data_IF_154856076686
#
_entry.id   IF_154856076686
#
_cell.length_a   1.000
_cell.length_b   1.000
_cell.length_c   1.000
_cell.angle_alpha   90.00
_cell.angle_beta   90.00
_cell.angle_gamma   90.00
#
_symmetry.space_group_name_H-M   'P 1'
#
loop_
_entity.id
_entity.type
_entity.pdbx_description
1 polymer ?
#
# COMPACT_ATOMS: atom_id res chain seq x y z
N UNK A 1 -76.85 -53.16 64.39
CA UNK A 1 -77.20 -51.93 63.72
C UNK A 1 -75.62 -50.89 64.03
N UNK A 2 -75.49 -50.50 65.14
CA UNK A 2 -74.80 -49.72 65.84
C UNK A 2 -73.40 -49.62 65.98
N UNK A 3 -72.69 -51.09 65.25
CA UNK A 3 -71.65 -51.15 65.33
C UNK A 3 -70.49 -50.80 64.04
N UNK A 4 -71.56 -51.13 62.99
CA UNK A 4 -70.81 -51.43 61.77
C UNK A 4 -70.08 -49.46 61.19
N UNK A 5 -70.37 -48.48 62.02
CA UNK A 5 -70.58 -47.11 61.56
C UNK A 5 -69.31 -47.06 62.71
N UNK A 6 -69.11 -47.46 64.08
CA UNK A 6 -67.87 -47.35 64.89
C UNK A 6 -67.14 -47.77 64.30
N UNK A 7 -66.91 -49.23 63.65
CA UNK A 7 -65.71 -49.50 62.86
C UNK A 7 -65.25 -48.98 61.64
N UNK A 8 -65.38 -48.56 60.81
CA UNK A 8 -65.61 -47.36 59.62
C UNK A 8 -64.85 -46.29 60.52
N UNK A 9 -65.24 -45.59 61.26
CA UNK A 9 -64.60 -44.53 62.02
C UNK A 9 -63.40 -44.73 62.58
N UNK A 10 -63.22 -45.88 63.11
CA UNK A 10 -61.86 -46.28 63.61
C UNK A 10 -60.73 -46.88 62.57
N UNK A 11 -61.35 -47.59 61.90
CA UNK A 11 -60.44 -48.09 60.58
C UNK A 11 -60.06 -46.90 60.23
N UNK A 12 -60.53 -45.52 59.94
CA UNK A 12 -59.86 -44.29 59.44
C UNK A 12 -59.16 -43.95 60.27
N UNK A 13 -59.11 -43.49 61.60
CA UNK A 13 -58.30 -42.93 62.46
C UNK A 13 -57.23 -43.84 62.18
N UNK A 14 -57.26 -44.88 62.63
CA UNK A 14 -55.76 -45.95 62.32
C UNK A 14 -55.20 -45.59 61.29
N UNK A 15 -55.80 -45.55 59.84
CA UNK A 15 -55.29 -45.08 58.82
C UNK A 15 -54.26 -43.34 58.94
N UNK A 16 -54.90 -42.88 59.56
CA UNK A 16 -54.28 -41.34 59.70
C UNK A 16 -53.70 -41.58 60.52
N UNK A 17 -53.81 -42.17 61.53
CA UNK A 17 -52.57 -42.12 62.65
C UNK A 17 -50.98 -42.67 62.33
N UNK A 18 -51.24 -43.99 61.28
CA UNK A 18 -50.14 -44.41 60.78
C UNK A 18 -49.39 -43.79 59.69
N UNK A 19 -50.41 -42.93 58.99
CA UNK A 19 -49.44 -41.89 57.57
C UNK A 19 -49.04 -41.04 58.43
N UNK A 20 -49.23 -40.15 59.43
CA UNK A 20 -48.67 -39.55 60.58
C UNK A 20 -47.30 -39.72 60.81
N UNK A 21 -47.38 -40.77 61.72
CA UNK A 21 -46.34 -41.60 62.07
C UNK A 21 -45.04 -42.30 60.67
N UNK A 22 -45.54 -41.85 59.73
CA UNK A 22 -45.12 -42.64 58.21
C UNK A 22 -43.91 -40.68 58.18
N UNK A 23 -45.13 -39.68 57.95
CA UNK A 23 -44.66 -38.05 57.94
C UNK A 23 -43.49 -38.02 58.60
N UNK A 24 -43.78 -38.47 59.64
CA UNK A 24 -42.50 -38.25 61.11
C UNK A 24 -41.47 -38.68 61.07
N UNK A 25 -41.50 -39.71 60.63
CA UNK A 25 -40.49 -41.04 59.94
C UNK A 25 -39.38 -40.20 58.98
N UNK A 26 -39.99 -39.74 57.97
CA UNK A 26 -39.94 -38.90 56.75
C UNK A 26 -38.61 -37.60 57.26
N UNK A 27 -38.76 -36.77 58.36
CA UNK A 27 -38.66 -35.93 58.80
C UNK A 27 -38.74 -35.09 59.10
N UNK A 28 -40.17 -34.97 58.73
CA UNK A 28 -40.86 -33.63 58.76
C UNK A 28 -41.24 -33.14 60.56
N UNK A 29 -40.43 -32.31 60.86
CA UNK A 29 -40.18 -32.26 62.27
C UNK A 29 -41.82 -31.83 62.97
N UNK A 30 -42.58 -30.82 62.15
CA UNK A 30 -44.00 -30.81 62.94
C UNK A 30 -45.34 -31.59 62.73
N UNK A 31 -44.82 -32.75 62.29
CA UNK A 31 -45.51 -33.77 62.55
C UNK A 31 -46.12 -34.75 64.11
N UNK A 32 -44.69 -34.14 64.48
CA UNK A 32 -44.18 -34.65 65.58
C UNK A 32 -45.41 -34.58 67.16
N UNK A 33 -45.87 -33.83 66.96
CA UNK A 33 -47.08 -33.02 67.21
C UNK A 33 -49.01 -33.75 67.17
N UNK A 34 -48.65 -33.57 65.92
CA UNK A 34 -49.74 -34.27 65.40
C UNK A 34 -49.52 -36.05 65.34
N UNK A 35 -48.95 -36.36 65.50
CA UNK A 35 -48.88 -38.16 65.94
C UNK A 35 -49.19 -37.98 67.66
N UNK A 36 -48.48 -37.32 67.95
CA UNK A 36 -49.40 -37.24 69.61
C UNK A 36 -50.64 -36.62 70.29
N UNK A 37 -50.57 -35.99 69.13
CA UNK A 37 -52.41 -35.86 69.40
C UNK A 37 -53.43 -36.82 69.04
N UNK A 38 -53.24 -38.01 67.51
CA UNK A 38 -53.72 -38.84 66.98
C UNK A 38 -53.89 -40.10 67.99
N UNK A 39 -52.53 -39.98 68.76
CA UNK A 39 -52.14 -41.25 69.65
C UNK A 39 -53.52 -41.26 70.87
N UNK A 40 -53.70 -39.90 71.59
CA UNK A 40 -54.79 -39.67 72.18
C UNK A 40 -56.29 -40.07 71.77
N UNK A 41 -56.29 -39.78 70.60
CA UNK A 41 -57.77 -40.51 69.93
C UNK A 41 -57.69 -41.99 69.96
N UNK A 42 -56.13 -42.73 69.00
CA UNK A 42 -56.47 -43.60 68.92
C UNK A 42 -56.92 -44.51 70.17
N UNK A 43 -56.27 -44.33 71.33
CA UNK A 43 -56.43 -44.47 72.91
C UNK A 43 -58.11 -44.45 73.44
N UNK A 44 -58.62 -43.51 73.06
CA UNK A 44 -60.12 -43.35 73.02
C UNK A 44 -60.81 -44.42 72.44
N UNK A 45 -60.36 -44.37 71.00
CA UNK A 45 -61.50 -45.26 70.44
C UNK A 45 -60.72 -46.88 70.75
N UNK A 46 -59.67 -47.42 70.95
CA UNK A 46 -59.14 -48.67 71.91
C UNK A 46 -60.38 -48.56 73.13
N UNK A 47 -60.78 -47.73 73.75
CA UNK A 47 -60.99 -47.65 75.36
C UNK A 47 -62.51 -48.28 74.90
N UNK A 48 -63.29 -47.37 73.83
CA UNK A 48 -64.51 -47.34 73.42
C UNK A 48 -65.04 -48.88 72.78
N UNK A 49 -63.83 -48.83 72.31
CA UNK A 49 -64.08 -50.26 70.94
C UNK A 49 -64.21 -51.51 72.46
N UNK A 50 -63.25 -51.41 73.60
CA UNK A 50 -63.41 -52.88 74.63
C UNK A 50 -64.33 -52.67 75.03
N UNK A 51 -64.76 -51.27 75.85
CA UNK A 51 -66.37 -51.34 76.40
C UNK A 51 -67.80 -51.59 75.52
N UNK A 52 -67.48 -51.33 74.24
CA UNK A 52 -68.42 -52.39 73.29
C UNK A 52 -68.35 -53.80 72.96
N UNK A 53 -67.18 -54.59 73.47
CA UNK A 53 -67.21 -55.97 72.96
C UNK A 53 -67.43 -56.47 73.92
N UNK A 54 -67.98 -55.95 75.02
CA UNK A 54 -68.51 -56.53 76.39
C UNK A 54 -68.07 -57.73 77.07
N UNK A 55 -66.88 -56.70 77.75
CA UNK A 55 -66.66 -57.32 78.86
C UNK A 55 -67.32 -57.63 80.09
N UNK A 56 -68.12 -58.11 80.64
CA UNK A 56 -69.23 -57.95 81.65
C UNK A 56 -68.66 -57.15 82.86
N UNK A 57 -67.33 -57.14 83.27
CA UNK A 57 -66.73 -56.72 84.44
C UNK A 57 -66.35 -55.38 84.27
N UNK A 58 -65.62 -54.54 83.39
CA UNK A 58 -65.55 -53.72 83.15
C UNK A 58 -66.52 -52.10 83.38
N UNK A 59 -67.05 -52.09 85.11
CA UNK A 59 -67.65 -50.96 85.60
C UNK A 59 -68.26 -49.92 84.77
N UNK A 60 -69.18 -49.20 84.59
CA UNK A 60 -70.02 -48.36 83.42
C UNK A 60 -69.40 -47.49 84.76
N UNK A 61 -67.90 -46.91 85.01
CA UNK A 61 -67.78 -45.79 85.42
C UNK A 61 -67.91 -44.26 84.98
N UNK A 62 -68.13 -43.10 85.12
CA UNK A 62 -68.78 -41.83 84.04
C UNK A 62 -67.02 -41.72 83.63
N UNK A 63 -65.88 -41.74 83.78
CA UNK A 63 -64.54 -42.20 83.28
C UNK A 63 -64.43 -42.64 81.69
N UNK A 64 -65.29 -43.97 81.25
CA UNK A 64 -65.17 -45.64 80.54
C UNK A 64 -66.23 -43.59 79.87
N UNK A 65 -67.39 -43.30 80.03
CA UNK A 65 -68.28 -42.46 79.16
C UNK A 65 -67.87 -41.23 78.51
N UNK A 66 -66.79 -40.31 79.73
CA UNK A 66 -66.29 -39.37 79.39
C UNK A 66 -64.91 -39.25 78.39
N UNK A 67 -64.66 -40.62 78.24
CA UNK A 67 -63.19 -40.60 77.96
C UNK A 67 -62.82 -40.27 76.23
N UNK A 68 -63.68 -40.73 75.57
CA UNK A 68 -63.23 -40.43 74.22
C UNK A 68 -63.99 -38.81 74.41
N UNK A 69 -64.66 -38.27 74.40
CA UNK A 69 -64.51 -36.51 74.69
C UNK A 69 -63.00 -36.24 75.14
N UNK A 70 -62.94 -36.47 76.25
CA UNK A 70 -61.55 -36.04 76.75
C UNK A 70 -60.43 -36.13 76.01
N UNK A 71 -60.22 -37.71 75.00
CA UNK A 71 -58.96 -37.75 74.53
C UNK A 71 -59.61 -36.51 72.80
N UNK A 72 -60.49 -36.56 72.49
CA UNK A 72 -60.89 -34.99 71.38
C UNK A 72 -60.39 -33.82 72.06
N UNK A 73 -61.05 -33.34 72.42
CA UNK A 73 -60.25 -32.58 73.35
C UNK A 73 -58.57 -31.94 73.36
N UNK A 74 -58.14 -33.26 74.04
CA UNK A 74 -56.37 -33.33 74.26
C UNK A 74 -55.97 -33.54 72.61
N UNK A 75 -56.63 -34.15 71.57
CA UNK A 75 -55.94 -34.03 70.19
C UNK A 75 -56.11 -32.49 69.64
N UNK A 76 -57.35 -31.68 69.94
CA UNK A 76 -57.45 -30.56 69.70
C UNK A 76 -56.36 -29.50 70.15
N UNK A 77 -55.81 -29.64 70.86
CA UNK A 77 -55.22 -28.86 71.73
C UNK A 77 -53.33 -29.41 71.23
N UNK A 78 -52.86 -30.64 70.85
CA UNK A 78 -51.80 -30.86 70.24
C UNK A 78 -52.12 -30.68 69.01
N UNK A 79 -53.15 -30.52 68.09
CA UNK A 79 -52.96 -30.05 66.87
C UNK A 79 -53.15 -28.43 66.64
N UNK A 80 -53.10 -27.82 67.80
CA UNK A 80 -53.10 -26.33 67.69
C UNK A 80 -51.47 -26.29 67.68
N UNK A 81 -51.07 -26.93 68.65
CA UNK A 81 -49.91 -26.84 69.23
C UNK A 81 -48.67 -27.35 67.29
N UNK A 82 -49.13 -28.23 66.73
CA UNK A 82 -48.85 -28.39 65.43
C UNK A 82 -48.94 -27.56 64.71
N UNK A 83 -49.50 -26.63 64.19
CA UNK A 83 -50.17 -26.05 63.46
C UNK A 83 -48.87 -24.58 63.88
N UNK A 84 -48.98 -24.11 65.39
CA UNK A 84 -47.82 -23.16 65.54
C UNK A 84 -46.49 -23.56 65.25
N UNK A 85 -46.18 -24.56 65.62
CA UNK A 85 -44.65 -24.97 65.56
C UNK A 85 -44.35 -25.04 63.72
N UNK A 86 -45.04 -25.60 63.09
CA UNK A 86 -45.26 -25.29 61.34
C UNK A 86 -45.13 -23.83 61.14
N UNK A 87 -46.07 -23.09 61.57
CA UNK A 87 -45.91 -21.40 61.26
C UNK A 87 -44.60 -20.78 61.30
N UNK A 88 -43.90 -21.26 62.76
CA UNK A 88 -43.16 -20.79 63.38
C UNK A 88 -41.68 -21.40 62.37
N UNK A 89 -41.84 -23.19 62.25
CA UNK A 89 -40.75 -23.35 61.43
C UNK A 89 -40.39 -22.72 59.33
N UNK A 90 -41.69 -22.76 59.28
CA UNK A 90 -41.45 -21.93 57.58
C UNK A 90 -41.66 -20.54 57.83
N UNK A 91 -42.21 -19.92 58.88
CA UNK A 91 -41.59 -18.07 59.07
C UNK A 91 -40.15 -18.15 59.42
N UNK A 92 -39.22 -18.80 60.14
CA UNK A 92 -38.00 -18.76 60.43
C UNK A 92 -37.34 -19.01 59.15
N UNK A 93 -37.72 -20.13 58.14
CA UNK A 93 -37.00 -20.35 56.82
C UNK A 93 -37.21 -19.28 56.08
N UNK A 94 -38.30 -18.27 56.21
CA UNK A 94 -38.53 -17.31 54.79
C UNK A 94 -37.65 -16.51 55.41
N UNK A 95 -37.72 -15.98 56.98
CA UNK A 95 -36.71 -15.30 57.83
C UNK A 95 -34.87 -15.00 57.02
N UNK A 96 -34.85 -16.38 57.25
CA UNK A 96 -33.52 -16.44 56.87
C UNK A 96 -32.82 -16.35 55.49
N UNK A 97 -33.93 -17.10 54.48
CA UNK A 97 -33.63 -17.03 53.02
C UNK A 97 -33.70 -15.56 52.76
N UNK A 98 -34.59 -14.78 53.14
CA UNK A 98 -34.81 -13.04 52.88
C UNK A 98 -33.49 -12.28 53.76
N UNK A 99 -32.84 -12.47 54.62
CA UNK A 99 -31.55 -12.19 55.21
C UNK A 99 -30.59 -12.53 54.25
N UNK A 100 -30.87 -13.98 53.65
CA UNK A 100 -29.35 -14.42 53.38
C UNK A 100 -29.43 -13.41 51.66
N UNK A 101 -30.63 -13.34 50.87
CA UNK A 101 -30.90 -12.32 49.97
C UNK A 101 -30.77 -10.81 50.12
N UNK A 102 -30.95 -10.23 51.16
CA UNK A 102 -30.29 -8.94 51.32
C UNK A 102 -29.09 -8.79 51.30
N UNK A 103 -28.23 -9.77 52.37
CA UNK A 103 -27.17 -9.87 52.45
C UNK A 103 -25.71 -9.83 51.13
N UNK A 104 -26.81 -10.68 50.05
CA UNK A 104 -26.18 -10.56 48.71
C UNK A 104 -26.32 -9.50 48.31
N UNK A 105 -27.31 -9.24 47.79
CA UNK A 105 -27.79 -7.74 47.08
C UNK A 105 -26.64 -6.80 47.75
N UNK A 106 -26.50 -6.45 49.65
CA UNK A 106 -25.59 -5.55 49.71
C UNK A 106 -24.37 -5.58 49.28
N UNK A 107 -23.63 -7.04 49.63
CA UNK A 107 -22.53 -7.19 49.16
C UNK A 107 -22.44 -7.15 47.56
N UNK A 108 -23.57 -7.19 46.44
CA UNK A 108 -23.39 -6.94 45.17
C UNK A 108 -23.21 -5.25 44.81
N UNK A 109 -24.14 -4.54 45.61
CA UNK A 109 -24.37 -2.86 45.66
C UNK A 109 -22.49 -2.68 45.75
N UNK A 110 -21.94 -3.20 46.65
CA UNK A 110 -20.54 -2.58 47.45
C UNK A 110 -19.31 -2.78 46.26
N UNK A 111 -19.53 -3.60 45.64
CA UNK A 111 -18.65 -4.71 44.76
C UNK A 111 -19.03 -3.74 43.08
N UNK A 112 -20.11 -3.06 42.81
CA UNK A 112 -20.95 -2.71 41.90
C UNK A 112 -20.82 -1.32 42.19
N UNK A 113 -20.53 -0.58 43.16
CA UNK A 113 -19.87 1.04 43.38
C UNK A 113 -18.44 0.85 43.18
N UNK A 114 -17.61 -0.08 43.87
CA UNK A 114 -16.31 -0.02 43.82
C UNK A 114 -15.36 -0.32 42.21
N UNK A 115 -16.66 -1.57 41.82
CA UNK A 115 -15.70 -1.49 40.45
C UNK A 115 -16.02 -0.22 39.76
N UNK A 116 -17.41 0.89 39.61
CA UNK A 116 -17.56 1.84 38.89
C UNK A 116 -16.76 3.09 39.20
N UNK A 117 -16.14 3.04 40.54
CA UNK A 117 -15.24 4.22 41.25
C UNK A 117 -13.78 3.45 40.71
N UNK A 118 -13.39 2.16 40.20
CA UNK A 118 -12.62 2.00 39.31
C UNK A 118 -11.99 2.15 38.14
N UNK A 119 -13.75 1.85 37.45
CA UNK A 119 -14.10 2.52 35.68
C UNK A 119 -13.90 3.42 35.60
N UNK A 120 -14.78 4.64 36.34
CA UNK A 120 -14.03 6.01 36.55
C UNK A 120 -12.62 6.26 36.73
N UNK A 121 -12.18 5.98 37.17
CA UNK A 121 -10.49 6.76 37.59
C UNK A 121 -9.98 5.79 36.01
N UNK A 122 -10.29 4.43 35.33
CA UNK A 122 -9.30 4.15 34.71
C UNK A 122 -9.88 4.77 33.14
N UNK A 123 -11.20 5.17 33.38
CA UNK A 123 -11.72 5.91 32.15
C UNK A 123 -10.83 7.64 32.00
N UNK A 124 -11.10 8.08 33.18
CA UNK A 124 -9.92 9.53 33.35
C UNK A 124 -8.74 9.82 33.00
N UNK A 125 -7.99 8.32 33.42
CA UNK A 125 -6.28 8.60 32.98
C UNK A 125 -6.23 8.12 31.75
N UNK A 126 -7.32 7.45 31.07
CA UNK A 126 -6.94 6.98 29.61
C UNK A 126 -7.95 8.28 29.02
N UNK A 127 -8.47 9.23 29.23
CA UNK A 127 -9.48 10.66 28.54
C UNK A 127 -8.10 11.38 28.43
N UNK A 128 -7.10 11.15 29.88
CA UNK A 128 -5.73 12.28 30.01
C UNK A 128 -4.76 11.78 28.59
N UNK A 129 -4.68 10.46 28.68
CA UNK A 129 -3.54 9.79 28.02
C UNK A 129 -3.72 9.88 26.77
N UNK A 130 -5.06 10.57 26.44
CA UNK A 130 -5.42 10.66 24.77
C UNK A 130 -5.40 11.79 24.60
N UNK A 131 -5.42 12.86 25.26
CA UNK A 131 -5.26 14.10 24.79
C UNK A 131 -4.22 14.75 25.48
N UNK A 132 -3.14 14.64 25.61
CA UNK A 132 -1.73 14.48 25.63
C UNK A 132 -1.28 13.60 24.61
N UNK A 133 -1.50 12.89 24.33
CA UNK A 133 -1.16 12.28 22.97
C UNK A 133 -1.90 13.16 21.36
N UNK A 134 -3.00 13.59 21.67
CA UNK A 134 -3.59 14.27 20.40
C UNK A 134 -2.66 15.86 20.63
N UNK A 135 -2.63 16.25 21.56
CA UNK A 135 -1.47 17.51 21.74
C UNK A 135 -0.26 17.50 20.72
N UNK A 136 0.24 16.16 21.29
CA UNK A 136 1.39 15.98 20.43
C UNK A 136 1.53 15.45 18.87
N UNK A 137 0.71 14.84 18.81
CA UNK A 137 -0.28 14.45 17.52
C UNK A 137 0.17 15.72 16.08
N UNK A 138 -0.85 16.70 17.14
CA UNK A 138 -1.10 17.93 16.67
C UNK A 138 0.45 18.71 16.39
N UNK A 139 0.93 18.98 16.99
CA UNK A 139 2.37 19.78 17.10
C UNK A 139 3.42 18.84 15.97
N UNK A 140 3.09 17.47 16.22
CA UNK A 140 4.14 16.70 15.28
C UNK A 140 3.27 17.02 13.38
N UNK A 141 2.64 17.05 13.73
CA UNK A 141 1.44 17.47 12.28
C UNK A 141 1.99 18.49 11.94
N UNK A 142 2.19 19.51 12.25
CA UNK A 142 2.78 21.19 12.18
C UNK A 142 4.01 21.15 11.80
N UNK A 143 4.90 20.23 12.56
CA UNK A 143 6.29 20.14 12.06
C UNK A 143 6.33 19.60 11.15
N UNK A 144 5.73 18.66 10.59
CA UNK A 144 5.85 18.10 9.59
C UNK A 144 5.17 18.92 8.11
N UNK A 145 3.93 19.37 8.42
CA UNK A 145 3.58 20.16 7.24
C UNK A 145 5.01 21.53 6.96
N UNK A 146 5.59 22.00 8.02
CA UNK A 146 6.62 22.96 7.69
C UNK A 146 7.38 22.46 7.21
N UNK A 147 7.95 21.34 7.33
CA UNK A 147 9.04 20.56 7.13
C UNK A 147 8.91 20.19 5.35
N UNK A 148 7.47 19.56 5.15
CA UNK A 148 7.18 19.21 3.65
C UNK A 148 6.79 20.88 3.05
N UNK A 149 6.22 21.65 2.90
CA UNK A 149 6.38 22.90 2.26
C UNK A 149 7.70 23.59 2.14
N UNK A 150 8.46 23.61 3.24
CA UNK A 150 10.02 23.89 3.13
C UNK A 150 10.86 22.94 2.05
N UNK A 151 10.68 21.70 1.43
CA UNK A 151 10.99 21.23 0.59
C UNK A 151 10.70 20.48 -0.66
N UNK A 152 9.36 21.64 -0.50
CA UNK A 152 8.42 21.99 -1.71
C UNK A 152 9.29 23.10 -2.12
N UNK A 153 8.89 23.89 -1.91
CA UNK A 153 10.14 25.22 -1.98
C UNK A 153 11.55 25.02 -2.57
N UNK A 154 12.32 23.84 -1.81
CA UNK A 154 13.26 23.71 -2.48
C UNK A 154 13.35 22.88 -3.87
N UNK A 155 12.40 22.14 -3.97
CA UNK A 155 12.25 21.30 -4.90
C UNK A 155 11.88 22.54 -6.68
N UNK A 156 11.07 23.48 -6.08
CA UNK A 156 11.12 24.89 -6.91
C UNK A 156 12.26 25.16 -7.43
N UNK A 157 13.33 25.75 -6.52
CA UNK A 157 14.36 25.99 -6.74
C UNK A 157 15.11 25.30 -7.79
N UNK A 158 15.55 23.99 -7.65
CA UNK A 158 16.18 22.66 -8.06
C UNK A 158 16.04 23.12 -9.63
N UNK A 159 14.48 23.20 -9.38
CA UNK A 159 14.03 22.65 -10.86
C UNK A 159 14.11 24.14 -11.84
N UNK A 160 14.37 25.21 -11.29
CA UNK A 160 14.81 26.82 -11.80
C UNK A 160 16.00 26.72 -11.90
N UNK A 161 17.30 25.83 -11.22
CA UNK A 161 18.65 25.72 -11.57
C UNK A 161 18.43 25.20 -12.44
N UNK A 162 18.42 23.88 -12.44
CA UNK A 162 18.04 23.17 -13.51
C UNK A 162 18.34 23.80 -15.07
N UNK A 163 16.89 24.50 -15.26
CA UNK A 163 16.52 25.42 -16.48
C UNK A 163 17.49 26.30 -16.86
N UNK A 164 18.02 27.15 -15.61
CA UNK A 164 19.07 27.91 -16.17
C UNK A 164 20.53 26.98 -16.59
N UNK A 165 20.79 25.69 -15.77
CA UNK A 165 21.85 25.35 -16.51
C UNK A 165 21.61 24.64 -17.65
N UNK A 166 20.40 24.22 -18.30
CA UNK A 166 20.07 23.68 -19.23
C UNK A 166 20.46 24.45 -20.58
N UNK A 167 20.31 25.98 -20.75
CA UNK A 167 20.42 27.26 -21.16
C UNK A 167 21.62 27.21 -21.46
N UNK A 168 22.32 27.55 -20.29
CA UNK A 168 23.83 27.79 -20.24
C UNK A 168 24.76 26.77 -20.75
N UNK A 169 24.21 25.41 -20.79
CA UNK A 169 24.78 24.33 -21.36
C UNK A 169 24.69 24.28 -22.82
N UNK A 170 23.48 24.80 -23.48
CA UNK A 170 23.52 24.96 -24.90
C UNK A 170 23.97 26.12 -25.47
N UNK A 171 23.84 27.18 -24.53
CA UNK A 171 24.76 28.33 -25.34
C UNK A 171 26.63 27.70 -24.97
N UNK A 172 26.97 27.13 -24.46
CA UNK A 172 28.41 26.79 -24.47
C UNK A 172 28.06 25.94 -25.41
N UNK A 173 27.69 24.80 -25.60
CA UNK A 173 27.64 23.77 -27.17
C UNK A 173 27.86 25.06 -28.44
N UNK A 174 26.94 25.75 -28.26
CA UNK A 174 27.34 27.09 -29.54
C UNK A 174 28.11 27.31 -29.95
N UNK A 175 28.77 27.94 -28.29
CA UNK A 175 29.55 28.93 -28.62
C UNK A 175 31.23 28.00 -28.83
N UNK A 176 31.27 26.70 -28.37
CA UNK A 176 32.21 26.32 -28.64
C UNK A 176 32.59 25.32 -30.33
N UNK A 177 31.05 25.07 -30.60
CA UNK A 177 31.24 25.25 -31.81
C UNK A 177 31.71 26.11 -32.82
N UNK A 178 31.10 27.34 -32.43
CA UNK A 178 31.47 28.51 -33.77
C UNK A 178 33.26 28.61 -33.71
N UNK A 179 33.54 28.91 -31.96
CA UNK A 179 35.08 28.91 -31.51
C UNK A 179 35.96 27.62 -32.74
N UNK A 180 35.47 26.18 -32.46
CA UNK A 180 35.88 25.04 -33.08
C UNK A 180 36.15 25.16 -34.84
N UNK A 181 34.91 25.62 -35.40
CA UNK A 181 34.90 26.14 -36.70
C UNK A 181 35.88 27.46 -36.96
N UNK A 182 35.63 28.35 -36.12
CA UNK A 182 36.54 29.27 -36.84
C UNK A 182 38.21 29.19 -36.39
N UNK A 183 38.46 28.33 -35.82
CA UNK A 183 40.19 27.71 -35.59
C UNK A 183 40.50 27.02 -36.69
N UNK A 184 39.68 25.75 -37.19
CA UNK A 184 40.12 25.17 -38.28
C UNK A 184 39.92 25.94 -39.53
N UNK A 185 39.17 26.98 -39.61
CA UNK A 185 39.26 27.86 -40.93
C UNK A 185 40.37 29.21 -41.01
N UNK A 186 41.07 29.07 -39.91
CA UNK A 186 42.37 29.84 -39.85
C UNK A 186 43.78 29.24 -39.57
N UNK A 187 44.30 28.69 -41.31
CA UNK A 187 45.51 28.40 -41.51
C UNK A 187 46.57 27.27 -41.29
N UNK A 188 46.37 26.77 -40.17
CA UNK A 188 47.62 25.67 -39.97
C UNK A 188 46.34 24.67 -38.65
N UNK A 189 46.26 23.79 -39.91
CA UNK A 189 45.74 22.81 -38.81
C UNK A 189 46.09 21.34 -39.35
N UNK A 190 46.81 20.40 -38.19
CA UNK A 190 46.85 19.74 -37.90
C UNK A 190 45.52 18.00 -39.09
N UNK A 191 46.22 16.97 -39.27
CA UNK A 191 45.31 16.61 -39.48
C UNK A 191 44.15 15.55 -38.61
N UNK A 192 44.42 15.74 -37.74
CA UNK A 192 43.27 15.11 -36.59
C UNK A 192 42.65 16.12 -36.29
N UNK A 193 42.52 17.70 -36.08
CA UNK A 193 41.84 18.24 -35.89
C UNK A 193 41.34 18.67 -37.39
N UNK A 194 41.82 18.46 -38.75
CA UNK A 194 40.84 18.04 -39.76
C UNK A 194 40.01 17.16 -39.79
N UNK A 195 40.05 15.82 -39.17
CA UNK A 195 39.23 14.72 -39.12
C UNK A 195 38.28 14.64 -38.31
N UNK A 196 38.43 15.56 -36.91
CA UNK A 196 37.16 15.65 -36.08
C UNK A 196 36.26 16.53 -36.99
N UNK A 197 36.37 17.25 -38.12
CA UNK A 197 35.21 18.28 -38.68
C UNK A 197 34.64 16.98 -40.12
N UNK A 198 35.43 16.47 -40.68
CA UNK A 198 35.32 15.84 -41.63
C UNK A 198 35.63 13.81 -41.15
N UNK A 199 34.82 13.42 -40.38
CA UNK A 199 35.29 12.43 -39.50
C UNK A 199 35.02 10.77 -40.56
N UNK A 200 34.62 11.03 -41.41
CA UNK A 200 33.77 10.13 -42.19
C UNK A 200 33.12 10.64 -43.70
N UNK A 201 33.43 9.84 -44.19
CA UNK A 201 32.67 9.63 -45.74
C UNK A 201 31.01 10.60 -45.79
N UNK A 202 30.60 10.53 -45.02
CA UNK A 202 29.23 10.76 -44.80
C UNK A 202 29.04 12.42 -44.96
N UNK A 203 30.00 12.84 -43.73
CA UNK A 203 30.23 14.32 -43.38
C UNK A 203 30.51 15.28 -44.94
N UNK A 204 31.59 14.48 -45.62
CA UNK A 204 32.34 14.43 -46.95
C UNK A 204 31.46 14.77 -47.92
N UNK A 205 30.45 13.93 -48.21
CA UNK A 205 29.21 13.74 -49.31
C UNK A 205 28.30 14.72 -49.16
N UNK A 206 28.09 15.30 -47.82
CA UNK A 206 27.02 15.97 -47.37
C UNK A 206 27.59 17.78 -47.84
N UNK A 207 28.97 17.54 -47.47
CA UNK A 207 29.64 18.98 -47.81
C UNK A 207 29.48 18.98 -49.33
N UNK A 208 29.89 18.15 -50.10
CA UNK A 208 29.93 18.34 -51.33
C UNK A 208 28.53 18.53 -52.12
N UNK A 209 27.80 18.01 -51.55
CA UNK A 209 26.06 18.56 -52.32
C UNK A 209 26.22 19.79 -51.82
N UNK A 210 25.92 20.11 -50.51
CA UNK A 210 25.74 21.57 -50.05
C UNK A 210 26.53 22.33 -51.21
N UNK A 211 27.76 22.51 -51.64
CA UNK A 211 28.73 23.14 -52.04
C UNK A 211 27.93 22.59 -53.77
N UNK A 212 28.23 21.79 -53.94
CA UNK A 212 27.88 21.87 -55.71
C UNK A 212 26.81 21.91 -56.05
N UNK A 213 25.38 21.86 -55.44
CA UNK A 213 23.84 22.56 -55.60
C UNK A 213 23.92 23.63 -54.63
N UNK A 214 24.57 24.17 -54.23
CA UNK A 214 24.00 25.41 -53.37
C UNK A 214 23.19 26.77 -54.23
N UNK A 215 23.80 26.28 -55.35
CA UNK A 215 22.35 27.82 -56.80
C UNK A 215 21.37 26.54 -57.26
N UNK A 216 21.12 25.23 -56.50
CA UNK A 216 19.98 24.67 -56.99
C UNK A 216 20.58 23.43 -57.86
N UNK A 217 19.99 22.00 -58.19
CA UNK A 217 20.07 21.47 -59.15
C UNK A 217 19.48 21.41 -60.30
N UNK A 218 20.30 21.05 -61.27
CA UNK A 218 20.16 21.20 -63.11
C UNK A 218 20.72 19.95 -63.64
N UNK A 219 20.20 19.08 -63.79
CA UNK A 219 20.17 17.77 -64.60
C UNK A 219 21.08 18.15 -65.92
N UNK A 220 22.81 17.54 -65.66
CA UNK A 220 23.38 17.66 -66.72
C UNK A 220 22.95 17.11 -68.14
N UNK A 221 21.95 16.16 -68.24
CA UNK A 221 21.56 15.17 -69.41
C UNK A 221 20.32 15.91 -70.18
N UNK A 222 19.17 16.44 -69.47
CA UNK A 222 18.02 16.51 -69.99
C UNK A 222 17.73 18.26 -69.25
N UNK A 223 18.17 19.31 -68.36
CA UNK A 223 18.42 20.17 -67.66
C UNK A 223 17.12 20.43 -66.84
N UNK A 224 16.51 19.28 -66.25
CA UNK A 224 15.50 19.12 -65.46
C UNK A 224 15.91 19.53 -64.13
N UNK A 225 15.23 20.53 -63.58
CA UNK A 225 15.84 21.13 -62.27
C UNK A 225 14.81 20.66 -60.85
N UNK A 226 14.07 19.14 -61.01
CA UNK A 226 13.62 18.48 -60.19
C UNK A 226 14.17 17.16 -60.17
N UNK A 227 14.32 16.86 -58.70
CA UNK A 227 14.96 15.29 -58.50
C UNK A 227 14.62 14.57 -57.36
N UNK A 228 14.57 13.52 -57.04
CA UNK A 228 14.52 12.61 -56.10
C UNK A 228 16.16 12.33 -55.37
N UNK A 229 15.72 11.69 -54.80
CA UNK A 229 17.37 11.30 -53.69
C UNK A 229 17.57 9.53 -54.72
N UNK A 230 19.02 9.89 -55.26
CA UNK A 230 19.44 8.90 -55.60
C UNK A 230 19.85 7.49 -54.93
N UNK A 231 20.34 6.17 -55.15
CA UNK A 231 20.74 5.22 -54.68
C UNK A 231 21.92 5.43 -54.25
N UNK A 232 23.09 6.31 -54.30
CA UNK A 232 24.34 6.52 -53.60
C UNK A 232 23.73 7.74 -52.62
N UNK A 233 24.30 8.06 -51.49
CA UNK A 233 23.95 8.85 -50.37
C UNK A 233 24.66 10.35 -50.81
N UNK A 234 23.31 11.28 -50.89
CA UNK A 234 23.02 12.31 -50.79
C UNK A 234 23.66 12.58 -53.02
N UNK A 235 23.50 11.84 -53.71
CA UNK A 235 23.40 12.04 -55.15
C UNK A 235 22.05 12.51 -55.40
N UNK A 236 21.67 12.88 -56.53
CA UNK A 236 20.18 13.71 -56.76
C UNK A 236 20.02 12.55 -58.37
N UNK A 237 18.89 12.19 -58.19
CA UNK A 237 18.35 11.33 -59.43
C UNK A 237 17.24 12.19 -59.81
N UNK A 238 17.06 12.75 -61.92
CA UNK A 238 16.39 13.39 -62.25
C UNK A 238 15.07 12.74 -62.46
N UNK A 239 13.93 13.82 -62.55
CA UNK A 239 12.61 13.03 -62.14
C UNK A 239 12.66 12.59 -63.66
N UNK A 240 13.06 13.16 -64.78
CA UNK A 240 12.57 13.44 -66.24
C UNK A 240 13.54 12.60 -67.22
N UNK A 241 14.69 12.51 -67.27
CA UNK A 241 15.09 11.60 -67.30
C UNK A 241 15.96 10.23 -66.74
N UNK A 242 15.77 10.10 -65.67
CA UNK A 242 16.00 9.26 -64.30
C UNK A 242 17.55 9.37 -64.35
N UNK A 243 18.11 10.20 -65.11
CA UNK A 243 20.03 10.28 -64.65
C UNK A 243 20.21 10.51 -63.44
N UNK A 244 20.92 9.92 -62.64
CA UNK A 244 21.65 9.74 -61.04
C UNK A 244 22.87 10.57 -61.30
N UNK A 245 23.14 11.74 -60.50
CA UNK A 245 24.27 12.12 -59.98
C UNK A 245 24.65 12.15 -58.90
N UNK A 246 25.67 11.59 -59.11
CA UNK A 246 26.64 11.58 -57.67
C UNK A 246 26.97 12.81 -57.04
N UNK A 247 27.33 13.21 -55.80
CA UNK A 247 28.24 14.38 -55.25
C UNK A 247 29.97 14.43 -56.02
N UNK A 248 30.61 13.41 -56.13
CA UNK A 248 31.93 13.87 -56.99
C UNK A 248 31.82 13.51 -58.54
N UNK A 249 30.52 13.66 -59.13
CA UNK A 249 30.56 14.06 -60.48
C UNK A 249 30.81 15.41 -60.73
N UNK A 250 31.43 15.69 -61.68
CA UNK A 250 32.21 17.15 -61.85
C UNK A 250 33.02 17.66 -61.00
N UNK A 251 33.53 17.33 -60.27
CA UNK A 251 34.28 17.87 -59.51
C UNK A 251 36.10 16.99 -59.15
N UNK A 252 36.83 17.89 -58.80
CA UNK A 252 38.13 17.16 -58.60
C UNK A 252 38.25 15.90 -58.35
N UNK A 253 37.37 15.78 -57.74
CA UNK A 253 36.94 13.93 -56.94
C UNK A 253 36.19 13.05 -58.26
N UNK A 254 36.10 13.40 -59.27
CA UNK A 254 35.31 12.43 -60.15
C UNK A 254 36.18 11.68 -60.15
N UNK A 255 35.53 10.11 -59.78
CA UNK A 255 36.46 8.66 -60.18
C UNK A 255 37.44 8.76 -59.09
N UNK A 256 37.49 9.09 -57.75
CA UNK A 256 38.56 9.16 -56.93
C UNK A 256 38.44 7.84 -56.86
N UNK A 257 40.14 6.89 -56.35
CA UNK A 257 40.19 5.87 -55.90
C UNK A 257 40.89 5.74 -54.14
N UNK A 258 40.72 7.07 -54.06
CA UNK A 258 41.34 7.04 -52.72
C UNK A 258 40.38 7.60 -51.63
N UNK A 259 40.53 7.07 -50.30
CA UNK A 259 39.44 7.77 -49.68
C UNK A 259 39.00 9.36 -49.65
N UNK A 260 37.69 9.68 -49.83
CA UNK A 260 37.35 11.14 -49.71
C UNK A 260 37.75 12.07 -48.68
N UNK A 261 37.65 11.39 -47.46
CA UNK A 261 38.62 12.23 -46.15
C UNK A 261 39.78 12.95 -46.61
N UNK A 262 40.85 11.84 -47.33
CA UNK A 262 41.94 11.83 -47.49
C UNK A 262 42.34 12.73 -48.74
N UNK A 263 41.41 12.54 -49.43
CA UNK A 263 41.67 13.33 -50.74
C UNK A 263 40.71 15.15 -51.03
N UNK A 264 40.01 15.18 -49.66
CA UNK A 264 39.52 16.76 -49.08
C UNK A 264 40.95 16.99 -48.13
N UNK A 265 41.66 16.75 -47.31
CA UNK A 265 42.88 17.21 -46.83
C UNK A 265 43.94 17.54 -47.65
N UNK A 266 43.89 16.30 -48.67
CA UNK A 266 44.99 16.72 -49.92
C UNK A 266 44.82 17.89 -50.65
N UNK A 267 43.60 18.40 -50.90
CA UNK A 267 43.09 19.92 -51.51
C UNK A 267 43.41 20.76 -50.78
N UNK A 268 43.35 20.59 -49.14
CA UNK A 268 43.26 21.44 -48.26
C UNK A 268 44.93 21.76 -48.12
N UNK A 269 45.46 20.74 -47.47
CA UNK A 269 46.95 21.15 -47.90
C UNK A 269 47.76 21.82 -49.04
N UNK A 270 47.40 21.35 -50.62
CA UNK A 270 47.86 22.07 -51.69
C UNK A 270 47.38 23.28 -51.76
N UNK A 271 46.41 23.96 -51.36
CA UNK A 271 45.68 25.46 -51.31
C UNK A 271 46.53 25.68 -50.38
N UNK A 272 46.56 25.68 -48.99
CA UNK A 272 46.89 26.01 -48.11
C UNK A 272 48.74 26.44 -48.36
N UNK A 273 49.55 25.70 -48.82
CA UNK A 273 50.81 25.54 -49.30
C UNK A 273 50.96 26.18 -50.38
N UNK A 274 49.74 27.36 -51.06
CA UNK A 274 49.92 27.74 -52.42
C UNK A 274 50.56 26.79 -53.49
N UNK A 275 50.32 25.57 -53.61
CA UNK A 275 51.18 24.89 -54.11
C UNK A 275 51.88 24.09 -54.21
N UNK A 276 53.04 24.72 -52.96
CA UNK A 276 54.63 24.54 -52.87
C UNK A 276 54.66 22.90 -52.19
N UNK A 277 53.91 22.25 -51.47
CA UNK A 277 53.99 21.13 -50.72
C UNK A 277 54.29 20.15 -51.83
N UNK A 278 55.12 19.31 -51.67
CA UNK A 278 55.86 18.43 -52.49
C UNK A 278 55.02 16.83 -51.81
N UNK A 279 55.08 15.82 -53.32
CA UNK A 279 53.90 15.13 -53.49
C UNK A 279 55.09 13.51 -52.15
N UNK A 280 56.09 13.55 -52.20
CA UNK A 280 56.33 12.91 -50.95
C UNK A 280 55.89 13.60 -49.50
N UNK A 281 55.71 15.19 -49.24
CA UNK A 281 55.11 15.14 -47.58
C UNK A 281 54.03 15.06 -47.75
N UNK A 282 53.39 15.29 -49.32
CA UNK A 282 51.82 14.80 -49.04
C UNK A 282 51.15 13.13 -48.99
N UNK A 283 52.40 12.65 -49.39
CA UNK A 283 52.67 10.78 -49.13
C UNK A 283 52.44 10.61 -47.78
N UNK A 284 53.57 11.14 -46.82
CA UNK A 284 53.76 11.03 -45.31
C UNK A 284 52.42 11.77 -44.44
N UNK A 285 51.76 12.46 -44.90
CA UNK A 285 50.72 12.89 -43.93
C UNK A 285 49.48 12.70 -44.24
N UNK A 286 49.11 12.43 -45.74
CA UNK A 286 48.15 11.43 -45.84
C UNK A 286 47.98 9.60 -45.58
N UNK A 287 49.28 9.63 -45.39
CA UNK A 287 49.54 7.84 -45.58
C UNK A 287 49.24 7.20 -46.64
N UNK A 288 49.28 7.91 -48.11
CA UNK A 288 48.80 7.63 -49.65
C UNK A 288 50.35 7.33 -50.46
N UNK A 289 50.07 6.24 -51.50
CA UNK A 289 51.64 6.11 -52.26
C UNK A 289 51.67 7.70 -53.07
N UNK A 290 52.91 7.56 -52.99
CA UNK A 290 53.42 8.87 -53.14
C UNK A 290 53.34 9.44 -55.02
N UNK A 291 53.10 8.04 -55.80
CA UNK A 291 52.67 8.32 -57.33
C UNK A 291 51.20 8.81 -57.39
N UNK A 292 50.19 8.32 -56.69
CA UNK A 292 49.14 8.83 -56.18
C UNK A 292 48.64 10.47 -55.77
N UNK A 293 49.59 10.63 -54.56
CA UNK A 293 49.59 12.13 -54.71
C UNK A 293 49.92 13.09 -55.02
N UNK A 294 50.94 12.29 -56.36
CA UNK A 294 51.65 13.54 -57.53
C UNK A 294 50.80 13.56 -58.85
N UNK A 295 49.78 12.50 -58.88
CA UNK A 295 48.91 12.66 -60.13
C UNK A 295 47.40 13.48 -59.71
N UNK A 296 47.16 13.34 -58.91
CA UNK A 296 46.00 13.97 -57.74
C UNK A 296 46.23 15.64 -57.44
N UNK A 297 47.78 15.95 -56.75
CA UNK A 297 48.19 17.00 -56.63
C UNK A 297 48.96 17.73 -58.18
N UNK A 298 49.19 17.19 -59.18
CA UNK A 298 48.73 17.93 -60.57
C UNK A 298 47.29 18.28 -61.14
N UNK A 299 47.01 17.56 -60.62
CA UNK A 299 45.09 17.87 -61.11
C UNK A 299 44.56 18.89 -60.26
N UNK A 300 45.25 19.22 -58.83
CA UNK A 300 44.57 20.33 -58.39
C UNK A 300 45.31 21.51 -58.41
N UNK A 301 47.04 21.48 -59.06
CA UNK A 301 47.43 22.51 -59.26
C UNK A 301 46.99 22.99 -60.21
N UNK A 302 46.66 22.15 -61.33
CA UNK A 302 46.05 22.68 -62.89
C UNK A 302 44.94 23.37 -62.46
N UNK A 303 44.04 22.97 -61.55
CA UNK A 303 42.65 23.75 -61.22
C UNK A 303 42.85 24.59 -60.44
N UNK A 304 44.25 25.09 -59.97
CA UNK A 304 44.48 26.31 -59.24
C UNK A 304 44.87 27.49 -60.06
N UNK A 305 45.56 27.20 -60.77
CA UNK A 305 45.99 28.09 -62.03
C UNK A 305 45.29 28.34 -63.18
N UNK A 306 43.85 27.61 -63.61
CA UNK A 306 42.47 28.02 -64.10
C UNK A 306 41.83 29.18 -63.30
N UNK A 307 42.09 28.82 -62.26
CA UNK A 307 41.41 29.82 -61.00
C UNK A 307 41.86 30.51 -60.73
N UNK A 308 43.29 31.07 -61.12
CA UNK A 308 44.04 32.01 -60.34
C UNK A 308 43.21 33.22 -59.95
N UNK A 309 42.53 33.77 -60.76
CA UNK A 309 41.99 35.56 -60.68
C UNK A 309 41.05 35.14 -59.87
N UNK A 310 39.83 34.18 -59.74
CA UNK A 310 39.16 33.75 -58.56
C UNK A 310 39.46 34.06 -57.25
N UNK A 311 40.37 32.76 -57.44
CA UNK A 311 41.32 32.35 -55.82
C UNK A 311 41.73 33.83 -55.36
N UNK A 312 42.78 34.65 -56.06
CA UNK A 312 42.89 36.02 -55.34
C UNK A 312 41.84 37.04 -54.89
N UNK A 313 41.00 37.18 -54.93
CA UNK A 313 39.90 37.82 -54.70
C UNK A 313 39.00 37.28 -53.82
N UNK A 314 38.86 36.01 -53.51
CA UNK A 314 37.92 35.06 -52.14
C UNK A 314 39.28 35.47 -51.25
N UNK A 315 38.82 35.23 -49.83
CA UNK A 315 39.70 35.19 -48.88
C UNK A 315 38.81 34.39 -47.28
N UNK A 316 39.19 33.19 -46.74
CA UNK A 316 39.20 32.51 -45.71
C UNK A 316 38.74 31.15 -46.33
N UNK A 317 37.82 31.18 -47.50
CA UNK A 317 37.03 30.12 -48.29
C UNK A 317 37.30 29.42 -49.69
N UNK A 318 38.79 29.81 -49.75
CA UNK A 318 39.27 29.60 -51.21
C UNK A 318 39.67 28.18 -51.46
N UNK A 319 39.73 26.81 -50.67
CA UNK A 319 40.17 25.64 -51.13
C UNK A 319 38.92 25.26 -51.45
N UNK A 320 37.70 25.46 -50.97
CA UNK A 320 36.43 24.91 -51.44
C UNK A 320 36.13 25.14 -52.62
N UNK A 321 36.42 26.63 -53.43
CA UNK A 321 36.87 26.62 -54.77
C UNK A 321 37.33 26.26 -55.85
N UNK A 322 38.02 25.12 -55.17
CA UNK A 322 38.68 24.39 -55.96
C UNK A 322 38.09 23.04 -56.42
N UNK A 323 37.13 22.93 -55.81
CA UNK A 323 36.30 21.33 -55.37
C UNK A 323 35.42 20.98 -56.47
N UNK A 324 34.67 22.28 -57.08
CA UNK A 324 34.00 21.70 -58.05
C UNK A 324 34.63 22.06 -59.63
N UNK A 325 34.20 21.48 -60.52
CA UNK A 325 34.48 21.61 -62.11
C UNK A 325 34.11 22.78 -62.85
#
# INVERSE_FOLDING_TARGET
MKLFPFFIIFAGTNHIFYTGIYIWRKGYQPARFFVVGYSFLFVGFMIKLLIMLSFQELNFNAIGYYSLSFCFVLEMIFLSFAIGDKVRILRKKKEKAQAEMIRQMAENATLKDDLNIELEQKVQERTHEVLQKSIIIEAKNEELQQANDLMREQAIEIERMNLLLEHDNQELQINVDKVTRARVMSADVDFEEFSKIYPDKEQCNLFLAELKWKNGYQCKKCRNDHFYSGHIPYSRRCSKCGYEESVTSYTIFHNTRIPINKAFYMVFLIFSSKGKISSHKLAELLSIRQSTCWTYGAKIKSVMDDRKAVLKKSNKNGWSLLVLD
#
